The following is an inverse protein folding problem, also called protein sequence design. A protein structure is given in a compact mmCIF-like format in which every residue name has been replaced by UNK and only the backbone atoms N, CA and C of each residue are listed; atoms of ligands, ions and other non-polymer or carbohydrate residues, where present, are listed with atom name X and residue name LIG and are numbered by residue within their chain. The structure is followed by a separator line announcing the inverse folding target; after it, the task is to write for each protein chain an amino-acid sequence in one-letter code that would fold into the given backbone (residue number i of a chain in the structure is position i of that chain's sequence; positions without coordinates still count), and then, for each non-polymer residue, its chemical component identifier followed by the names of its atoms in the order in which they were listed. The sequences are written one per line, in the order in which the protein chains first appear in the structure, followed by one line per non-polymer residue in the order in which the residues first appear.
data_IF_843517331832
#
_entry.id   IF_843517331832
#
_cell.length_a   1.000
_cell.length_b   1.000
_cell.length_c   1.000
_cell.angle_alpha   90.00
_cell.angle_beta   90.00
_cell.angle_gamma   90.00
#
_symmetry.space_group_name_H-M   'P 1'
#
loop_
_entity.id
_entity.type
_entity.pdbx_description
1 polymer ?
#
# COMPACT_ATOMS: atom_id res chain seq x y z
N UNK A 1 52.06 -2.21 43.29
CA UNK A 1 50.62 -2.27 42.50
C UNK A 1 50.23 -0.25 42.53
N UNK A 2 50.89 0.70 42.10
CA UNK A 2 50.96 1.90 42.52
C UNK A 2 49.90 2.85 40.98
N UNK A 3 50.72 2.13 40.22
CA UNK A 3 50.48 2.64 38.31
C UNK A 3 48.58 2.70 38.15
N UNK A 4 48.05 1.78 38.73
CA UNK A 4 46.13 1.95 38.52
C UNK A 4 45.85 2.75 38.97
N UNK A 5 46.33 3.08 40.18
CA UNK A 5 45.64 5.06 40.82
C UNK A 5 45.96 5.92 40.65
N UNK A 6 46.89 6.10 39.96
CA UNK A 6 47.40 7.58 39.24
C UNK A 6 46.66 7.18 37.77
N UNK A 7 46.59 6.95 37.55
CA UNK A 7 45.44 6.92 35.97
C UNK A 7 44.50 7.51 35.90
N UNK A 8 43.68 6.56 36.70
CA UNK A 8 42.44 6.91 37.28
C UNK A 8 42.05 8.48 37.88
N UNK A 9 43.31 8.93 38.68
CA UNK A 9 43.01 10.19 39.13
C UNK A 9 43.53 11.50 37.86
N UNK A 10 44.28 10.79 37.01
CA UNK A 10 44.84 12.05 35.76
C UNK A 10 43.21 12.24 34.93
N UNK A 11 42.49 10.74 34.80
CA UNK A 11 41.38 10.53 33.68
C UNK A 11 39.86 11.30 34.41
N UNK A 12 40.28 11.60 35.88
CA UNK A 12 39.42 12.25 36.58
C UNK A 12 39.64 13.91 36.61
N UNK A 13 40.91 14.08 36.73
CA UNK A 13 41.19 15.40 36.61
C UNK A 13 41.37 16.15 35.32
N UNK A 14 41.66 14.87 33.92
CA UNK A 14 41.84 15.44 32.74
C UNK A 14 40.18 15.87 32.00
N UNK A 15 39.90 17.02 31.53
CA UNK A 15 38.59 17.61 31.29
C UNK A 15 38.60 16.82 29.41
N UNK A 16 39.87 16.55 28.64
CA UNK A 16 39.83 16.19 27.68
C UNK A 16 39.33 14.34 27.44
N UNK A 17 39.43 13.45 28.61
CA UNK A 17 38.74 12.56 28.91
C UNK A 17 37.03 12.65 29.11
N UNK A 18 37.11 13.61 30.13
CA UNK A 18 35.64 13.61 30.84
C UNK A 18 34.75 14.29 29.22
N UNK A 19 35.44 15.16 28.31
CA UNK A 19 34.69 15.84 27.23
C UNK A 19 34.57 14.16 25.87
N UNK A 20 35.31 13.59 25.82
CA UNK A 20 34.99 12.06 24.89
C UNK A 20 34.42 11.57 25.70
N UNK A 21 34.16 10.79 26.54
CA UNK A 21 33.22 10.32 26.90
C UNK A 21 31.87 10.69 26.96
N UNK A 22 31.58 12.00 27.03
CA UNK A 22 29.87 12.66 26.93
C UNK A 22 29.75 12.69 25.47
N UNK A 23 30.83 12.89 24.44
CA UNK A 23 30.43 12.84 23.07
C UNK A 23 30.47 11.45 22.33
N UNK A 24 30.84 10.32 23.01
CA UNK A 24 30.58 8.76 22.68
C UNK A 24 29.28 8.43 23.28
N UNK A 25 28.56 9.20 24.63
CA UNK A 25 27.59 8.87 24.73
C UNK A 25 26.15 9.44 23.90
N UNK A 26 26.81 10.65 23.71
CA UNK A 26 26.04 11.36 22.34
C UNK A 26 25.94 11.10 21.66
N UNK A 27 27.32 10.81 20.83
CA UNK A 27 27.03 10.09 19.68
C UNK A 27 26.24 8.77 19.49
N UNK A 28 26.20 7.87 20.38
CA UNK A 28 25.77 6.82 21.04
C UNK A 28 24.21 6.93 20.76
N UNK A 29 23.67 7.77 21.51
CA UNK A 29 22.15 7.98 21.51
C UNK A 29 21.35 8.79 20.40
N UNK A 30 22.19 9.51 19.48
CA UNK A 30 22.06 10.02 18.26
C UNK A 30 21.74 9.10 17.21
N UNK A 31 22.91 8.06 17.56
CA UNK A 31 22.71 6.74 16.15
C UNK A 31 21.58 5.96 16.98
N UNK A 32 21.39 5.58 18.07
CA UNK A 32 20.09 4.87 18.53
C UNK A 32 18.59 5.59 18.09
N UNK A 33 18.37 7.21 18.35
CA UNK A 33 17.60 7.46 17.48
C UNK A 33 17.12 7.73 16.48
N UNK A 34 18.65 7.81 15.68
CA UNK A 34 18.36 7.72 14.05
C UNK A 34 18.08 6.19 13.71
N UNK A 35 18.80 5.03 14.05
CA UNK A 35 18.38 3.81 13.77
C UNK A 35 16.53 3.82 14.02
N UNK A 36 15.90 3.93 15.59
CA UNK A 36 14.54 3.84 16.05
C UNK A 36 13.75 4.73 15.07
N UNK A 37 14.33 6.06 14.38
CA UNK A 37 13.33 6.67 13.65
C UNK A 37 13.87 6.37 12.30
N UNK A 38 14.30 5.40 11.83
CA UNK A 38 14.12 4.80 10.61
C UNK A 38 13.14 4.25 9.97
N UNK A 39 12.60 3.40 10.73
CA UNK A 39 11.31 3.16 10.19
C UNK A 39 9.75 4.17 10.29
N UNK A 40 9.97 4.82 11.17
CA UNK A 40 8.54 6.44 11.29
C UNK A 40 9.10 7.01 10.06
N UNK A 41 10.31 7.02 9.59
CA UNK A 41 10.49 8.11 8.30
C UNK A 41 10.21 7.35 6.95
N UNK A 42 10.62 5.90 6.67
CA UNK A 42 10.71 5.07 5.67
C UNK A 42 8.91 5.09 5.36
N UNK A 43 8.30 4.73 6.74
CA UNK A 43 6.83 5.07 6.33
C UNK A 43 6.38 6.55 5.85
N UNK A 44 6.50 7.33 6.58
CA UNK A 44 6.23 9.04 6.15
C UNK A 44 6.52 8.89 4.93
N UNK A 45 7.87 8.28 4.66
CA UNK A 45 8.25 8.47 3.03
C UNK A 45 7.64 7.84 2.21
N UNK A 46 6.92 6.69 2.54
CA UNK A 46 5.93 5.99 1.41
C UNK A 46 4.67 6.69 1.67
N UNK A 47 4.10 6.81 2.89
CA UNK A 47 3.26 7.81 2.85
C UNK A 47 3.13 9.11 1.90
N UNK A 48 4.03 9.86 2.12
CA UNK A 48 4.17 10.96 1.27
C UNK A 48 4.55 10.75 0.08
N UNK A 49 5.59 9.82 -0.32
CA UNK A 49 5.45 8.91 -1.91
C UNK A 49 4.10 8.68 -2.76
N UNK A 50 3.24 8.02 -2.10
CA UNK A 50 1.88 7.53 -2.62
C UNK A 50 1.21 8.69 -2.76
N UNK A 51 0.96 9.85 -1.77
CA UNK A 51 0.50 11.10 -1.49
C UNK A 51 0.56 11.70 -3.00
N UNK A 52 2.03 12.34 -2.71
CA UNK A 52 2.61 12.82 -4.08
C UNK A 52 2.43 12.01 -5.65
N UNK A 53 2.57 10.37 -5.65
CA UNK A 53 2.46 9.86 -7.00
C UNK A 53 0.95 10.26 -7.15
N UNK A 54 -0.07 9.99 -6.23
CA UNK A 54 -1.51 10.14 -6.88
C UNK A 54 -1.62 11.63 -6.75
N UNK A 55 -0.75 12.91 -6.24
CA UNK A 55 -1.17 13.97 -7.01
C UNK A 55 -1.00 14.55 -8.06
N UNK A 56 0.51 13.44 -8.65
CA UNK A 56 1.24 14.08 -9.37
C UNK A 56 0.79 13.32 -10.78
N UNK A 57 -0.02 12.13 -10.72
CA UNK A 57 -1.06 11.98 -11.39
C UNK A 57 -2.29 12.36 -12.23
N UNK A 58 -2.87 13.09 -10.73
CA UNK A 58 -3.79 14.08 -10.92
C UNK A 58 -3.73 15.38 -12.28
N UNK A 59 -2.86 15.60 -12.36
CA UNK A 59 -2.11 17.08 -13.14
C UNK A 59 -1.38 16.47 -14.58
N UNK A 60 -2.39 15.93 -15.06
CA UNK A 60 -1.88 16.09 -17.14
C UNK A 60 -2.95 17.11 -17.82
N UNK A 61 -2.69 18.18 -17.42
CA UNK A 61 -3.37 19.48 -18.47
C UNK A 61 -3.57 18.55 -20.40
N UNK A 62 -4.36 18.02 -20.37
CA UNK A 62 -5.23 17.65 -21.85
C UNK A 62 -4.92 16.31 -22.31
N UNK A 63 -4.81 15.29 -21.39
CA UNK A 63 -4.30 14.14 -21.92
C UNK A 63 -6.02 13.28 -22.07
N UNK A 64 -7.14 13.78 -21.46
CA UNK A 64 -8.30 13.18 -21.24
C UNK A 64 -8.29 11.74 -20.37
N UNK A 65 -7.45 12.17 -19.75
CA UNK A 65 -7.14 11.36 -18.92
C UNK A 65 -7.33 11.96 -17.17
N UNK A 66 -8.21 11.53 -16.44
CA UNK A 66 -8.65 12.31 -14.92
C UNK A 66 -8.60 11.42 -14.07
N UNK A 67 -8.26 12.22 -12.79
CA UNK A 67 -7.84 11.03 -11.43
C UNK A 67 -9.61 11.76 -10.61
N UNK A 68 -9.85 10.80 -10.62
CA UNK A 68 -11.45 10.55 -10.05
C UNK A 68 -11.29 10.37 -8.45
N UNK A 69 -10.65 9.29 -8.24
CA UNK A 69 -10.71 9.27 -6.86
C UNK A 69 -8.95 8.83 -6.17
N UNK A 70 -9.12 9.39 -5.21
CA UNK A 70 -7.39 8.79 -4.30
C UNK A 70 -7.65 8.95 -2.47
N UNK A 71 -7.04 7.76 -2.07
CA UNK A 71 -7.24 7.45 -0.81
C UNK A 71 -6.05 6.39 -0.55
N UNK A 72 -5.45 6.80 0.63
CA UNK A 72 -4.47 6.31 1.48
C UNK A 72 -4.80 6.35 2.99
N UNK A 73 -6.21 6.07 3.26
CA UNK A 73 -6.53 5.54 4.73
C UNK A 73 -5.93 6.20 5.51
N UNK A 74 -5.80 7.47 5.43
CA UNK A 74 -4.72 8.14 6.76
C UNK A 74 -6.07 8.96 7.86
N UNK A 75 -7.14 9.10 7.12
CA UNK A 75 -8.17 9.95 7.56
C UNK A 75 -9.60 9.13 8.05
N UNK A 76 -9.72 7.46 7.49
CA UNK A 76 -10.80 6.63 7.43
C UNK A 76 -10.94 5.94 6.43
N UNK A 77 -11.88 5.05 6.44
CA UNK A 77 -12.27 4.53 4.81
C UNK A 77 -13.61 4.70 4.28
N UNK A 78 -13.57 6.07 4.26
CA UNK A 78 -15.53 6.72 4.15
C UNK A 78 -15.79 6.32 2.70
N UNK A 79 -16.70 5.57 2.42
CA UNK A 79 -17.45 5.00 1.15
C UNK A 79 -16.91 3.64 1.19
N UNK A 80 -16.15 2.97 1.55
CA UNK A 80 -15.83 1.58 1.78
C UNK A 80 -16.36 0.97 2.63
N UNK A 81 -16.91 -0.78 2.36
CA UNK A 81 -17.93 -1.00 2.88
C UNK A 81 -16.92 -2.61 3.60
N UNK A 82 -17.37 -3.05 4.66
CA UNK A 82 -16.98 -4.32 5.36
C UNK A 82 -15.56 -4.45 5.98
N UNK A 83 -14.92 -3.52 6.31
CA UNK A 83 -14.12 -2.99 7.26
C UNK A 83 -13.49 -1.54 7.21
N UNK A 84 -12.80 -1.44 8.13
CA UNK A 84 -12.49 0.03 8.74
C UNK A 84 -11.02 0.33 8.21
N UNK A 85 -10.39 1.50 8.17
CA UNK A 85 -9.43 1.63 8.17
C UNK A 85 -8.10 1.50 9.37
N UNK A 86 -7.24 0.76 9.27
CA UNK A 86 -6.56 0.71 10.66
C UNK A 86 -5.09 0.90 10.55
N UNK A 87 -4.44 1.24 11.51
CA UNK A 87 -3.01 1.39 11.28
C UNK A 87 -1.99 -0.19 11.86
N UNK A 88 -0.85 -0.57 10.75
CA UNK A 88 -0.50 -1.21 10.44
C UNK A 88 1.00 -0.67 11.06
N UNK A 89 2.03 -1.21 11.86
CA UNK A 89 3.24 -0.95 12.03
C UNK A 89 3.96 -1.07 11.08
N UNK A 90 4.74 -0.32 10.42
CA UNK A 90 5.57 -0.54 9.78
C UNK A 90 5.17 -0.01 8.21
N UNK A 91 4.29 0.21 7.96
CA UNK A 91 2.87 0.34 6.77
C UNK A 91 2.34 2.03 6.98
N UNK A 92 1.70 1.88 7.55
CA UNK A 92 0.39 3.24 7.93
C UNK A 92 -0.94 2.71 8.33
N UNK A 93 -1.65 3.99 7.67
CA UNK A 93 -3.05 3.88 7.55
C UNK A 93 -3.55 3.02 6.31
N UNK A 94 -4.29 1.85 6.68
CA UNK A 94 -4.32 0.79 5.34
C UNK A 94 -5.88 0.62 5.35
N UNK A 95 -6.58 0.14 4.56
CA UNK A 95 -7.94 -0.41 4.63
C UNK A 95 -7.80 -2.01 4.84
N UNK A 96 -8.16 -2.43 5.88
CA UNK A 96 -8.05 -3.61 6.32
C UNK A 96 -7.10 -3.64 7.69
N UNK A 97 -6.58 -4.82 8.03
CA UNK A 97 -6.84 -5.54 7.27
C UNK A 97 -7.89 -7.25 7.23
N UNK A 98 -8.03 -7.50 5.96
CA UNK A 98 -8.33 -8.36 5.56
C UNK A 98 -8.63 -9.69 5.75
N UNK A 99 -9.04 -10.25 6.49
CA UNK A 99 -9.34 -11.79 6.46
C UNK A 99 -10.78 -12.42 6.62
N UNK A 100 -10.96 -14.28 6.25
CA UNK A 100 -11.81 -14.59 7.02
C UNK A 100 -13.34 -14.32 6.21
N UNK A 101 -13.18 -14.11 4.74
CA UNK A 101 -14.41 -13.86 4.27
C UNK A 101 -14.88 -15.66 3.45
N UNK A 102 -14.09 -16.55 3.59
CA UNK A 102 -14.45 -17.42 2.64
C UNK A 102 -14.44 -17.20 1.35
N UNK A 103 -13.95 -16.06 0.91
CA UNK A 103 -13.36 -15.71 -0.67
C UNK A 103 -14.12 -15.05 -0.88
N UNK A 104 -15.18 -14.63 -0.39
CA UNK A 104 -16.65 -13.69 -0.99
C UNK A 104 -15.84 -12.23 -0.30
N UNK A 105 -16.87 -10.88 -1.76
CA UNK A 105 -16.19 -9.92 -1.63
C UNK A 105 -16.87 -9.12 -0.83
N UNK A 106 -16.32 -8.95 0.61
CA UNK A 106 -16.78 -8.56 1.66
C UNK A 106 -16.23 -7.23 1.92
N UNK A 107 -15.91 -6.41 1.56
CA UNK A 107 -14.96 -5.04 1.37
C UNK A 107 -15.29 -4.40 0.01
N UNK A 108 -15.86 -3.32 -0.49
CA UNK A 108 -16.01 -2.94 -1.34
C UNK A 108 -16.63 -1.83 -1.31
N UNK A 109 -16.61 -0.98 -2.73
CA UNK A 109 -16.46 0.42 -2.91
C UNK A 109 -17.41 0.63 -4.29
N UNK A 110 -18.52 1.26 -4.94
CA UNK A 110 -18.76 1.85 -6.13
C UNK A 110 -18.30 2.98 -6.61
N UNK A 111 -18.19 3.01 -7.91
CA UNK A 111 -17.49 3.93 -7.98
C UNK A 111 -18.47 4.16 -9.57
N UNK A 112 -18.71 5.72 -9.29
CA UNK A 112 -19.43 6.26 -10.77
C UNK A 112 -18.72 6.48 -11.72
N UNK A 113 -19.15 6.18 -13.09
CA UNK A 113 -18.53 7.17 -14.41
C UNK A 113 -19.31 7.70 -15.13
N UNK A 114 -19.41 8.60 -16.40
CA UNK A 114 -19.99 9.26 -17.28
C UNK A 114 -20.08 8.28 -18.09
N UNK A 115 -21.16 8.26 -18.92
CA UNK A 115 -21.59 7.27 -20.02
C UNK A 115 -20.09 7.68 -21.62
N UNK A 116 -20.07 6.68 -21.20
CA UNK A 116 -18.82 6.77 -22.74
C UNK A 116 -17.38 6.89 -22.19
N UNK A 117 -17.32 6.61 -21.01
CA UNK A 117 -15.92 6.64 -20.35
C UNK A 117 -14.79 5.20 -21.22
N UNK A 118 -13.99 5.76 -21.94
CA UNK A 118 -13.06 4.47 -22.41
C UNK A 118 -12.60 3.67 -21.49
N UNK A 119 -11.78 4.30 -20.46
CA UNK A 119 -11.53 3.11 -19.68
C UNK A 119 -11.71 3.54 -18.31
N UNK A 120 -11.42 2.86 -17.19
CA UNK A 120 -11.41 3.07 -15.54
C UNK A 120 -10.34 2.46 -15.31
N UNK A 121 -8.67 2.94 -14.57
CA UNK A 121 -7.46 2.18 -13.87
C UNK A 121 -8.14 2.17 -12.57
N UNK A 122 -7.98 1.33 -11.85
CA UNK A 122 -8.00 0.88 -10.28
C UNK A 122 -6.83 0.70 -9.72
N UNK A 123 -5.49 1.54 -9.36
CA UNK A 123 -4.07 1.29 -8.86
C UNK A 123 -4.45 1.36 -7.42
N UNK A 124 -3.73 0.22 -6.99
CA UNK A 124 -3.33 0.06 -5.70
C UNK A 124 -2.31 -0.68 -4.43
N UNK A 125 -1.59 -0.13 -3.45
CA UNK A 125 -0.75 -1.40 -3.11
C UNK A 125 -1.58 -2.33 -2.26
N UNK A 126 -0.81 -3.62 -2.60
CA UNK A 126 -2.05 -4.75 -1.86
C UNK A 126 -0.32 -5.13 -1.00
N UNK A 127 -0.58 -5.42 0.19
CA UNK A 127 0.10 -5.82 1.35
C UNK A 127 -0.54 -7.32 1.68
N UNK A 128 0.19 -7.89 1.62
CA UNK A 128 -0.19 -9.71 1.47
C UNK A 128 1.06 -9.99 2.83
N UNK A 129 0.24 -10.00 3.94
CA UNK A 129 0.97 -9.97 5.65
C UNK A 129 1.27 -11.57 5.66
N UNK A 130 2.35 -11.78 6.34
CA UNK A 130 2.21 -13.11 6.82
C UNK A 130 2.73 -14.56 5.52
N UNK A 131 2.24 -15.33 5.88
CA UNK A 131 2.23 -16.56 4.79
C UNK A 131 0.61 -16.77 4.51
N UNK A 132 0.35 -16.38 3.70
CA UNK A 132 -1.11 -16.63 3.17
C UNK A 132 -0.97 -18.57 2.70
N UNK A 133 -0.31 -19.64 3.86
CA UNK A 133 -0.30 -20.84 3.47
C UNK A 133 -1.54 -21.64 2.87
N UNK A 134 -1.93 -21.63 1.64
CA UNK A 134 -2.98 -22.46 0.79
C UNK A 134 -4.43 -21.62 1.04
N UNK A 135 -3.84 -20.41 1.49
CA UNK A 135 -5.05 -18.51 1.40
C UNK A 135 -4.91 -18.10 0.47
N UNK A 136 -5.57 -17.35 -0.18
CA UNK A 136 -5.63 -16.09 -1.18
C UNK A 136 -5.86 -14.96 -0.58
N UNK A 137 -5.67 -13.49 -0.77
CA UNK A 137 -6.28 -12.55 -1.22
C UNK A 137 -7.13 -12.54 -2.47
N UNK A 138 -8.11 -11.97 -2.36
CA UNK A 138 -9.07 -12.08 -4.02
C UNK A 138 -9.43 -10.66 -4.48
N UNK A 139 -9.74 -10.30 -5.57
CA UNK A 139 -9.65 -8.93 -5.92
C UNK A 139 -10.75 -9.00 -7.22
N UNK A 140 -11.89 -8.49 -6.58
CA UNK A 140 -13.22 -8.45 -7.33
C UNK A 140 -13.85 -7.54 -8.15
N UNK A 141 -14.11 -7.12 -9.30
CA UNK A 141 -14.75 -6.44 -10.27
C UNK A 141 -16.31 -6.65 -10.50
N UNK A 142 -17.19 -5.73 -9.97
CA UNK A 142 -18.66 -6.11 -10.44
C UNK A 142 -18.94 -7.69 -9.99
N UNK A 143 -19.11 -7.95 -8.91
CA UNK A 143 -18.64 -9.05 -8.49
C UNK A 143 -17.83 -10.46 -9.00
N UNK A 144 -17.68 -10.41 -10.58
CA UNK A 144 -16.44 -10.91 -10.93
C UNK A 144 -15.08 -11.10 -10.25
N UNK A 145 -14.52 -12.46 -10.18
CA UNK A 145 -13.15 -12.50 -9.09
C UNK A 145 -12.87 -11.90 -10.54
N UNK A 146 -11.71 -11.10 -10.22
CA UNK A 146 -10.73 -10.64 -11.56
C UNK A 146 -8.78 -11.47 -11.16
N UNK A 147 -8.92 -11.45 -9.90
CA UNK A 147 -7.14 -12.37 -9.52
C UNK A 147 -7.39 -12.21 -8.30
N UNK A 148 -6.32 -12.81 -7.90
CA UNK A 148 -5.80 -13.56 -6.57
C UNK A 148 -4.23 -13.56 -6.19
N UNK A 149 -3.86 -13.34 -4.96
CA UNK A 149 -2.66 -13.74 -4.66
C UNK A 149 -2.75 -14.51 -3.38
N UNK A 150 -1.65 -15.32 -3.86
CA UNK A 150 -1.22 -16.32 -3.03
C UNK A 150 0.29 -16.04 -1.98
N UNK A 151 0.80 -15.94 -0.55
CA UNK A 151 2.10 -16.08 -0.30
C UNK A 151 1.99 -16.83 0.68
N UNK A 152 3.21 -17.69 0.15
CA UNK A 152 4.09 -18.77 0.90
C UNK A 152 5.84 -17.95 1.67
N UNK A 153 5.18 -17.86 2.90
CA UNK A 153 6.51 -17.35 3.28
C UNK A 153 7.06 -15.83 2.60
N UNK A 154 6.31 -15.18 2.62
CA UNK A 154 6.84 -14.07 2.02
C UNK A 154 6.84 -14.14 0.38
N UNK A 155 6.52 -14.85 -0.07
CA UNK A 155 6.71 -15.23 -1.46
C UNK A 155 5.39 -14.85 -2.14
N UNK A 156 4.80 -13.92 -3.01
CA UNK A 156 3.61 -13.85 -3.28
C UNK A 156 3.46 -14.53 -4.52
N UNK A 157 2.30 -15.05 -5.34
CA UNK A 157 2.07 -15.24 -6.91
C UNK A 157 0.80 -14.61 -6.98
N UNK A 158 0.38 -13.81 -7.91
CA UNK A 158 -0.12 -12.97 -8.57
C UNK A 158 -0.95 -13.89 -9.55
N UNK A 159 -2.43 -14.32 -9.53
CA UNK A 159 -2.74 -14.94 -10.79
C UNK A 159 -4.15 -14.28 -11.09
N UNK A 160 -4.23 -14.46 -12.40
CA UNK A 160 -5.10 -13.74 -12.98
C UNK A 160 -6.37 -14.79 -13.05
N UNK A 161 -8.01 -14.50 -12.73
CA UNK A 161 -8.90 -15.18 -12.34
C UNK A 161 -9.21 -16.28 -14.13
N UNK A 162 -10.09 -17.25 -14.00
CA UNK A 162 -10.33 -17.88 -15.35
C UNK A 162 -11.29 -17.44 -16.08
N UNK A 163 -11.62 -17.27 -17.49
CA UNK A 163 -12.72 -16.66 -17.88
C UNK A 163 -12.61 -15.18 -17.99
N UNK A 164 -11.12 -14.12 -17.19
CA UNK A 164 -11.58 -12.96 -17.58
C UNK A 164 -11.13 -12.58 -19.23
N UNK A 165 -11.82 -11.76 -19.82
CA UNK A 165 -11.16 -10.81 -21.13
C UNK A 165 -10.21 -10.38 -21.13
N UNK A 166 -9.50 -10.53 -21.97
CA UNK A 166 -8.58 -9.90 -22.20
C UNK A 166 -8.53 -8.31 -22.63
N UNK A 167 -9.82 -8.41 -23.62
CA UNK A 167 -10.30 -7.25 -24.44
C UNK A 167 -11.37 -6.56 -23.29
N UNK A 168 -11.61 -6.70 -22.42
CA UNK A 168 -12.59 -5.97 -21.74
C UNK A 168 -11.44 -5.45 -20.00
N UNK A 169 -10.34 -6.58 -19.96
CA UNK A 169 -9.39 -5.99 -18.66
C UNK A 169 -8.13 -5.98 -18.78
N UNK A 170 -7.43 -5.40 -18.90
CA UNK A 170 -5.91 -5.30 -18.72
C UNK A 170 -5.76 -5.39 -17.19
N UNK A 171 -4.86 -6.35 -16.73
CA UNK A 171 -4.22 -6.51 -15.23
C UNK A 171 -2.88 -6.67 -15.16
N UNK A 172 -2.26 -5.61 -14.38
CA UNK A 172 -0.55 -5.49 -14.02
C UNK A 172 -0.53 -5.64 -12.28
N UNK A 173 0.35 -6.82 -12.18
CA UNK A 173 0.82 -6.80 -11.09
C UNK A 173 2.65 -6.61 -11.06
N UNK A 174 2.65 -5.65 -10.02
CA UNK A 174 4.32 -5.33 -9.95
C UNK A 174 4.77 -5.20 -8.63
N UNK A 175 5.59 -6.49 -8.20
CA UNK A 175 6.27 -6.85 -6.95
C UNK A 175 6.96 -5.21 -6.25
N UNK A 176 6.75 -4.99 -5.52
CA UNK A 176 7.78 -3.85 -4.84
C UNK A 176 8.57 -4.60 -3.92
N UNK A 177 7.92 -4.94 -3.07
CA UNK A 177 8.93 -5.57 -1.81
C UNK A 177 8.47 -7.54 -1.93
N UNK A 178 9.82 -8.73 -1.91
CA UNK A 178 9.37 -9.61 -1.80
C UNK A 178 10.07 -9.97 -0.11
N UNK A 179 9.65 -11.34 0.93
CA UNK A 179 10.70 -11.60 1.93
C UNK A 179 10.75 -10.78 3.08
N UNK A 180 10.04 -9.55 2.77
CA UNK A 180 10.03 -8.70 4.15
C UNK A 180 9.08 -8.61 5.39
N UNK A 181 10.00 -7.64 6.39
CA UNK A 181 8.64 -7.43 7.15
C UNK A 181 7.80 -6.47 7.48
N UNK A 182 6.82 -6.23 7.54
CA UNK A 182 5.79 -5.48 7.05
C UNK A 182 4.82 -5.48 8.03
N UNK A 183 5.69 -5.24 9.76
CA UNK A 183 4.55 -5.72 10.66
C UNK A 183 3.72 -6.50 10.93
N UNK A 184 2.83 -6.27 12.09
CA UNK A 184 2.60 -8.27 12.35
C UNK A 184 3.44 -9.17 12.72
N UNK A 185 3.69 -10.01 12.61
CA UNK A 185 4.51 -10.68 12.72
C UNK A 185 6.08 -10.28 12.82
N UNK A 186 6.77 -10.48 13.51
CA UNK A 186 7.97 -10.91 13.25
C UNK A 186 9.13 -11.52 13.10
N UNK A 187 8.16 -13.08 13.31
CA UNK A 187 8.69 -14.49 12.50
C UNK A 187 8.68 -14.47 11.56
N UNK A 188 7.76 -13.50 10.79
CA UNK A 188 7.50 -14.37 8.97
C UNK A 188 7.23 -13.39 8.70
N UNK A 189 7.30 -13.60 7.04
CA UNK A 189 7.61 -12.70 5.90
C UNK A 189 5.81 -12.64 5.34
N UNK A 190 6.39 -10.81 5.21
CA UNK A 190 5.56 -10.53 3.93
C UNK A 190 5.42 -10.26 2.37
N UNK A 191 4.78 -9.78 1.83
CA UNK A 191 4.92 -9.39 0.34
C UNK A 191 4.21 -8.08 0.33
N UNK A 192 4.50 -7.04 -0.44
CA UNK A 192 4.21 -5.67 -0.76
C UNK A 192 4.28 -5.71 -2.94
N UNK A 193 2.73 -5.57 -3.14
CA UNK A 193 2.66 -5.36 -4.59
C UNK A 193 1.98 -4.19 -4.99
N UNK A 194 2.40 -3.41 -6.00
CA UNK A 194 1.38 -2.77 -6.89
C UNK A 194 0.04 -3.61 -8.06
N UNK A 195 -1.03 -3.31 -7.81
CA UNK A 195 -2.04 -4.02 -8.32
C UNK A 195 -2.33 -2.73 -9.77
N UNK A 196 -2.82 -2.86 -10.86
CA UNK A 196 -3.43 -1.91 -11.75
C UNK A 196 -4.25 -2.85 -12.43
N UNK A 197 -5.47 -2.51 -12.65
CA UNK A 197 -6.90 -3.08 -13.51
C UNK A 197 -7.50 -2.03 -13.74
N UNK A 198 -7.61 -2.30 -15.62
CA UNK A 198 -7.98 -1.28 -16.50
C UNK A 198 -9.18 -1.84 -17.12
N UNK A 199 -10.21 -1.32 -16.68
CA UNK A 199 -11.15 -2.18 -17.37
C UNK A 199 -12.24 -0.76 -18.52
N UNK A 200 -12.10 -1.70 -19.94
CA UNK A 200 -12.49 -0.92 -21.44
C UNK A 200 -13.86 -0.77 -20.85
N UNK A 201 -14.29 0.76 -21.77
CA UNK A 201 -15.68 0.73 -22.09
C UNK A 201 -16.26 0.21 -20.57
N UNK A 202 -16.18 0.79 -19.13
CA UNK A 202 -16.71 0.37 -17.80
C UNK A 202 -18.11 0.72 -17.68
N UNK A 203 -19.28 0.41 -16.93
CA UNK A 203 -20.29 0.38 -17.16
C UNK A 203 -20.49 2.11 -16.54
N UNK A 204 -21.77 2.69 -16.52
CA UNK A 204 -21.53 4.10 -15.10
C UNK A 204 -21.35 3.97 -13.86
N UNK A 205 -21.54 2.49 -13.61
CA UNK A 205 -21.39 1.96 -12.12
C UNK A 205 -20.48 0.74 -12.07
N UNK A 206 -19.64 0.89 -11.08
CA UNK A 206 -18.28 -0.57 -11.16
C UNK A 206 -18.24 -0.26 -9.92
N UNK A 207 -18.39 -1.46 -8.86
CA UNK A 207 -17.87 -2.05 -7.54
C UNK A 207 -16.90 -2.32 -7.70
N UNK A 208 -15.86 -2.47 -7.09
CA UNK A 208 -14.25 -2.86 -6.87
C UNK A 208 -14.45 -3.19 -5.37
N UNK A 209 -14.44 -4.88 -4.78
CA UNK A 209 -14.42 -5.64 -4.00
C UNK A 209 -12.79 -6.14 -3.94
N UNK A 210 -12.76 -6.63 -2.17
CA UNK A 210 -11.45 -7.62 -1.72
C UNK A 210 -11.81 -8.64 -0.72
N UNK A 211 -12.07 -9.79 -1.31
CA UNK A 211 -11.93 -11.11 -0.36
C UNK A 211 -10.79 -11.63 0.11
N UNK A 212 -10.73 -12.29 0.97
CA UNK A 212 -9.45 -13.57 1.80
C UNK A 212 -10.32 -14.85 1.95
N UNK A 213 -9.62 -15.81 1.73
CA UNK A 213 -9.63 -17.22 2.06
C UNK A 213 -9.30 -16.98 3.48
N UNK A 214 -8.49 -16.62 3.86
CA UNK A 214 -7.41 -16.74 5.46
C UNK A 214 -8.49 -17.02 6.50
N UNK A 215 -7.88 -18.36 6.85
CA UNK A 215 -8.61 -18.54 8.11
C UNK A 215 -8.80 -18.65 9.53
N UNK A 216 -7.68 -18.01 9.70
CA UNK A 216 -6.50 -17.69 10.94
C UNK A 216 -7.36 -16.26 11.34
N UNK A 217 -6.71 -15.59 11.91
CA UNK A 217 -6.88 -14.44 12.86
C UNK A 217 -6.56 -13.47 11.98
N UNK A 218 -7.12 -11.91 11.92
CA UNK A 218 -6.88 -11.20 10.96
C UNK A 218 -5.32 -10.48 11.28
N UNK A 219 -4.39 -10.78 12.34
CA UNK A 219 -3.49 -10.29 12.94
C UNK A 219 -2.52 -11.51 12.29
N UNK A 220 -2.80 -12.76 11.19
CA UNK A 220 -2.08 -13.62 11.41
C UNK A 220 -1.97 -13.84 10.21
N UNK A 221 -2.94 -14.11 9.43
CA UNK A 221 -3.62 -13.73 7.88
C UNK A 221 -4.46 -12.95 7.12
N UNK A 222 -3.62 -12.24 6.33
CA UNK A 222 -4.53 -11.09 6.02
C UNK A 222 -3.80 -10.47 4.98
N UNK A 223 -4.65 -9.72 3.79
CA UNK A 223 -4.56 -8.75 3.31
C UNK A 223 -4.59 -7.68 3.79
N UNK A 224 -4.30 -6.36 2.95
CA UNK A 224 -4.20 -5.08 3.56
C UNK A 224 -4.53 -3.98 1.69
N UNK A 225 -5.11 -2.83 2.29
CA UNK A 225 -4.85 -2.27 0.84
C UNK A 225 -4.48 -0.83 1.25
N UNK A 226 -3.76 -0.26 0.01
CA UNK A 226 -3.30 1.21 0.64
C UNK A 226 -3.23 1.75 -0.74
N UNK A 227 -2.97 3.20 -0.77
CA UNK A 227 -2.65 4.35 -1.90
C UNK A 227 -3.61 3.98 -3.09
N UNK A 228 -5.05 3.33 -2.76
CA UNK A 228 -6.53 3.58 -3.86
C UNK A 228 -6.28 4.56 -4.66
N UNK A 229 -6.25 4.38 -6.35
CA UNK A 229 -6.61 5.84 -7.14
C UNK A 229 -7.65 4.94 -8.14
N UNK A 230 -8.29 5.75 -8.50
CA UNK A 230 -8.90 5.66 -9.81
C UNK A 230 -8.62 6.82 -10.91
N UNK A 231 -8.58 6.12 -12.07
CA UNK A 231 -8.38 7.10 -13.19
C UNK A 231 -9.51 6.57 -14.05
N UNK A 232 -9.80 7.63 -14.67
CA UNK A 232 -10.67 7.38 -16.34
C UNK A 232 -9.78 7.91 -16.95
N UNK A 233 -10.35 7.82 -18.41
CA UNK A 233 -10.12 8.14 -19.52
C UNK A 233 -11.44 8.14 -20.28
N UNK A 234 -11.01 9.23 -20.88
CA UNK A 234 -12.72 10.23 -21.79
C UNK A 234 -12.04 10.31 -23.01
N UNK A 235 -12.82 10.23 -24.04
CA UNK A 235 -12.87 10.84 -25.38
C UNK A 235 -13.03 12.45 -24.90
N UNK A 236 -11.74 13.01 -26.26
CA UNK A 236 -11.57 14.42 -25.97
C UNK A 236 -13.25 14.56 -26.67
N UNK A 237 -13.91 15.86 -26.05
CA UNK A 237 -15.10 16.33 -26.13
C UNK A 237 -14.99 16.83 -27.57
N UNK A 238 -15.08 16.62 -28.64
CA UNK A 238 -15.49 17.00 -30.03
C UNK A 238 -16.45 18.58 -30.30
N UNK A 239 -15.87 19.79 -29.42
CA UNK A 239 -16.97 20.75 -29.72
C UNK A 239 -16.86 20.75 -31.35
N UNK A 240 -18.07 20.87 -31.78
CA UNK A 240 -18.34 21.04 -33.39
C UNK A 240 -18.37 22.75 -33.37
N UNK A 241 -17.54 23.28 -34.28
CA UNK A 241 -18.13 24.74 -34.36
C UNK A 241 -19.09 25.41 -34.78
N UNK A 242 -19.66 25.71 -33.89
CA UNK A 242 -21.27 26.25 -34.44
C UNK A 242 -20.95 27.47 -35.60
N UNK A 243 -21.48 27.17 -36.93
CA UNK A 243 -21.60 27.38 -38.35
C UNK A 243 -22.93 28.50 -38.17
N UNK A 244 -22.37 29.50 -37.18
CA UNK A 244 -23.33 30.98 -37.91
C UNK A 244 -23.50 30.84 -39.26
N UNK A 245 -24.98 30.43 -39.34
CA UNK A 245 -25.13 31.01 -40.86
C UNK A 245 -25.56 32.48 -41.39
#
# INVERSE_FOLDING_TARGET
MRLKAEYLRQFLRDSHGAVTVDYVILAAAVTAVTLASTDVIQNGMRSLAGTVDSELKGEAPGSGHAMTYSDGFDNGSQGWSGTSSANVSGIGNVLGPIGGSNGAPTVSRDFAFEEGTESATFEFDLYAMDSLDNESGIIFVDGQEIGRITSNLGKATFQVADGIDPDAYIIRQTTIDDDVHLGGSSEWRDHHSNIAITVRNPNTNVNVGFGSTANQSTSDESISIDNFTVTTKTAPTTTAPTTTG
#
